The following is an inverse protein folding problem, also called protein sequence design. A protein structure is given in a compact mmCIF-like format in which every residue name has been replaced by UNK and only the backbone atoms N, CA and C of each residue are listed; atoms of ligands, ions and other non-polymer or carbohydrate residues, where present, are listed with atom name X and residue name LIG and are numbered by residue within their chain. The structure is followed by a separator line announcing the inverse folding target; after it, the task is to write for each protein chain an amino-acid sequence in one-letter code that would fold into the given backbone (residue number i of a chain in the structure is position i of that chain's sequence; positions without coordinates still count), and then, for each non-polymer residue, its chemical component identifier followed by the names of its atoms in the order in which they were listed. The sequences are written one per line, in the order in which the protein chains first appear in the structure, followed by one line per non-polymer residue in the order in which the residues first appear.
data_IF_039412537776
#
_entry.id   IF_039412537776
#
_cell.length_a   1.000
_cell.length_b   1.000
_cell.length_c   1.000
_cell.angle_alpha   90.00
_cell.angle_beta   90.00
_cell.angle_gamma   90.00
#
_symmetry.space_group_name_H-M   'P 1'
#
loop_
_entity.id
_entity.type
_entity.pdbx_description
1 polymer ?
#
# COMPACT_ATOMS: atom_id res chain seq x y z
N UNK A 1 48.29 14.64 12.75
CA UNK A 1 46.74 14.85 13.13
C UNK A 1 45.75 15.37 11.92
N UNK A 2 45.35 13.70 11.54
CA UNK A 2 44.59 13.88 10.03
C UNK A 2 43.43 13.76 10.43
N UNK A 3 42.74 14.89 9.84
CA UNK A 3 41.32 15.25 10.17
C UNK A 3 40.67 14.41 8.65
N UNK A 4 40.04 13.52 9.41
CA UNK A 4 39.15 12.72 8.27
C UNK A 4 37.81 13.73 8.01
N UNK A 5 37.78 14.01 7.19
CA UNK A 5 36.10 14.67 6.68
C UNK A 5 35.27 13.72 6.97
N UNK A 6 34.21 13.48 6.93
CA UNK A 6 32.87 12.79 6.61
C UNK A 6 32.32 12.66 5.57
N UNK A 7 32.28 11.44 4.68
CA UNK A 7 31.37 11.72 3.37
C UNK A 7 30.01 11.91 3.39
N UNK A 8 29.72 12.82 3.38
CA UNK A 8 27.95 13.16 3.37
C UNK A 8 27.30 11.92 2.14
N UNK A 9 27.13 10.92 2.50
CA UNK A 9 26.47 10.22 1.56
C UNK A 9 25.21 11.02 1.02
N UNK A 10 25.62 11.11 0.08
CA UNK A 10 24.45 11.36 -1.48
C UNK A 10 23.45 10.35 -1.20
N UNK A 11 22.47 10.68 -0.57
CA UNK A 11 21.25 10.05 -1.09
C UNK A 11 20.57 10.36 -2.21
N UNK A 12 20.61 9.88 -3.35
CA UNK A 12 20.02 10.26 -4.20
C UNK A 12 18.32 9.85 -4.56
N UNK A 13 17.57 10.57 -3.69
CA UNK A 13 16.01 10.54 -4.03
C UNK A 13 15.57 9.43 -5.17
N UNK A 14 15.71 8.50 -5.43
CA UNK A 14 15.79 7.64 -6.29
C UNK A 14 13.81 7.45 -6.47
N UNK A 15 13.08 7.72 -5.81
CA UNK A 15 12.05 7.35 -6.32
C UNK A 15 11.08 5.84 -6.57
N UNK A 16 10.24 5.50 -5.57
CA UNK A 16 10.11 4.09 -6.39
C UNK A 16 9.19 3.92 -7.71
N UNK A 17 9.76 2.84 -8.20
CA UNK A 17 9.17 3.23 -9.67
C UNK A 17 8.54 2.03 -10.17
N UNK A 18 7.24 2.44 -10.98
CA UNK A 18 7.37 1.20 -12.05
C UNK A 18 8.18 0.96 -12.42
N UNK A 19 7.89 -0.68 -13.10
CA UNK A 19 8.84 -1.43 -13.88
C UNK A 19 8.07 -1.26 -15.13
N UNK A 20 8.89 -0.28 -16.02
CA UNK A 20 8.12 -0.59 -17.75
C UNK A 20 8.62 -1.96 -18.69
N UNK A 21 8.96 -3.16 -18.00
CA UNK A 21 9.21 -3.96 -18.79
C UNK A 21 8.81 -4.91 -18.86
N UNK A 22 7.62 -5.25 -18.03
CA UNK A 22 7.10 -6.36 -18.15
C UNK A 22 5.77 -6.01 -18.09
N UNK A 23 5.16 -7.20 -19.27
CA UNK A 23 3.54 -6.93 -19.47
C UNK A 23 2.52 -7.61 -18.31
N UNK A 24 1.86 -7.21 -17.24
CA UNK A 24 1.08 -7.56 -16.61
C UNK A 24 0.25 -9.11 -16.91
N UNK A 25 0.07 -10.03 -17.16
CA UNK A 25 -0.42 -11.11 -17.40
C UNK A 25 -1.64 -11.49 -16.27
N UNK A 26 -2.89 -11.91 -16.63
CA UNK A 26 -3.72 -12.30 -16.04
C UNK A 26 -3.59 -13.16 -14.22
N UNK A 27 -2.71 -14.24 -14.71
CA UNK A 27 -2.12 -15.08 -13.48
C UNK A 27 -1.75 -14.66 -12.65
N UNK A 28 -0.65 -13.07 -13.09
CA UNK A 28 0.25 -12.63 -12.01
C UNK A 28 -0.90 -11.44 -11.14
N UNK A 29 -2.08 -11.53 -11.83
CA UNK A 29 -3.00 -10.83 -10.54
C UNK A 29 -3.70 -11.04 -9.96
N UNK A 30 -3.53 -11.68 -8.90
CA UNK A 30 -3.65 -12.30 -7.51
C UNK A 30 -4.25 -11.42 -6.19
N UNK A 31 -5.16 -11.84 -5.18
CA UNK A 31 -5.67 -11.30 -3.97
C UNK A 31 -3.85 -11.38 -3.73
N UNK A 32 -3.92 -10.22 -3.02
CA UNK A 32 -2.47 -9.74 -1.93
C UNK A 32 -0.96 -9.29 -2.64
N UNK A 33 -1.29 -9.54 -4.12
CA UNK A 33 -0.46 -9.02 -5.32
C UNK A 33 -0.26 -7.56 -4.72
N UNK A 34 1.29 -6.54 -4.98
CA UNK A 34 1.15 -5.71 -5.21
C UNK A 34 1.86 -4.80 -6.48
N UNK A 35 0.36 -4.00 -6.80
CA UNK A 35 0.97 -3.45 -7.92
C UNK A 35 1.31 -1.77 -7.84
N UNK A 36 1.59 -0.99 -8.98
CA UNK A 36 1.71 0.24 -8.73
C UNK A 36 0.07 0.99 -9.90
N UNK A 37 0.07 1.81 -8.86
CA UNK A 37 -1.35 2.86 -9.85
C UNK A 37 -0.50 3.63 -10.24
N UNK A 38 -0.44 4.00 -12.25
CA UNK A 38 0.17 5.19 -12.76
C UNK A 38 0.07 6.41 -12.51
N UNK A 39 0.52 7.62 -12.82
CA UNK A 39 -0.06 8.69 -12.65
C UNK A 39 -1.32 9.14 -13.25
N UNK A 40 -2.39 9.77 -13.11
CA UNK A 40 -3.56 10.36 -13.43
C UNK A 40 -3.43 10.28 -14.87
N UNK A 41 -2.50 10.94 -15.48
CA UNK A 41 -2.42 11.77 -16.58
C UNK A 41 -2.07 10.57 -17.69
N UNK A 42 -1.88 9.69 -17.61
CA UNK A 42 -1.28 8.21 -17.96
C UNK A 42 -2.69 7.26 -18.40
N UNK A 43 -3.39 7.54 -17.35
CA UNK A 43 -4.60 6.46 -17.22
C UNK A 43 -5.90 7.24 -17.74
N UNK A 44 -6.68 6.39 -18.65
CA UNK A 44 -8.24 6.91 -19.22
C UNK A 44 -8.72 7.45 -18.34
N UNK A 45 -9.24 8.34 -18.35
CA UNK A 45 -10.60 9.36 -17.87
C UNK A 45 -11.80 8.32 -17.24
N UNK A 46 -11.69 8.40 -16.12
CA UNK A 46 -12.57 7.31 -15.40
C UNK A 46 -12.30 5.76 -14.90
N UNK A 47 -10.73 5.77 -15.21
CA UNK A 47 -10.35 4.49 -15.06
C UNK A 47 -10.33 3.57 -13.24
N UNK A 48 -10.16 5.03 -12.96
CA UNK A 48 -10.32 4.49 -11.26
C UNK A 48 -11.85 5.06 -10.71
N UNK A 49 -12.17 4.09 -10.39
CA UNK A 49 -13.48 4.09 -9.78
C UNK A 49 -13.86 3.68 -7.92
N UNK A 50 -15.05 4.09 -7.16
CA UNK A 50 -15.13 3.37 -5.95
C UNK A 50 -15.72 2.20 -6.02
N UNK A 51 -15.25 1.19 -5.58
CA UNK A 51 -15.27 -0.19 -5.44
C UNK A 51 -16.96 -0.21 -4.47
N UNK A 52 -16.46 0.85 -3.55
CA UNK A 52 -17.52 1.03 -2.61
C UNK A 52 -17.31 2.18 -1.85
N UNK A 53 -18.69 2.88 -1.56
CA UNK A 53 -18.97 3.93 -1.11
C UNK A 53 -19.65 5.21 -2.27
N UNK A 54 -19.75 6.28 -1.85
CA UNK A 54 -19.89 7.22 -2.35
C UNK A 54 -18.97 8.51 -2.27
N UNK A 55 -18.89 9.25 -3.80
CA UNK A 55 -18.06 10.47 -3.39
C UNK A 55 -17.47 10.24 -4.18
N UNK A 56 -16.52 11.88 -5.19
CA UNK A 56 -15.41 11.98 -5.67
C UNK A 56 -14.09 11.08 -5.43
N UNK A 57 -13.40 10.57 -6.47
CA UNK A 57 -11.71 10.11 -6.34
C UNK A 57 -10.93 11.09 -5.25
N UNK A 58 -10.34 10.97 -4.70
CA UNK A 58 -9.62 11.61 -4.03
C UNK A 58 -7.95 12.13 -5.45
N UNK A 59 -7.47 13.34 -5.54
CA UNK A 59 -6.18 13.50 -6.52
C UNK A 59 -5.26 12.93 -6.19
N UNK A 60 -5.18 12.40 -4.60
CA UNK A 60 -3.94 12.37 -3.93
C UNK A 60 -3.68 10.53 -4.08
N UNK A 61 -4.43 9.71 -4.93
CA UNK A 61 -4.55 8.40 -4.89
C UNK A 61 -3.36 7.62 -5.84
N UNK A 62 -3.39 8.33 -7.16
CA UNK A 62 -2.63 7.78 -8.22
C UNK A 62 -1.14 8.34 -7.79
N UNK A 63 -0.05 7.35 -8.57
CA UNK A 63 1.09 7.09 -8.77
C UNK A 63 1.61 6.72 -7.33
N UNK A 64 1.58 5.37 -7.09
CA UNK A 64 1.48 4.76 -5.74
C UNK A 64 1.16 3.19 -5.93
N UNK A 65 2.09 2.49 -5.20
CA UNK A 65 1.74 0.94 -5.03
C UNK A 65 0.42 0.84 -4.45
N UNK A 66 -0.21 -0.48 -5.20
CA UNK A 66 -1.50 -1.04 -4.54
C UNK A 66 -1.29 -2.05 -4.12
N UNK A 67 -2.54 -2.45 -3.07
CA UNK A 67 -2.43 -3.92 -2.76
C UNK A 67 -3.81 -4.45 -3.66
N UNK A 68 -4.33 -5.67 -4.61
CA UNK A 68 -5.04 -6.28 -4.79
C UNK A 68 -5.69 -7.23 -3.84
N UNK A 69 -7.40 -6.37 -3.45
CA UNK A 69 -8.13 -7.01 -2.23
C UNK A 69 -8.95 -8.21 -2.91
N UNK A 70 -9.18 -8.24 -4.29
CA UNK A 70 -10.49 -8.84 -4.79
C UNK A 70 -10.33 -8.99 -6.43
N UNK A 71 -11.24 -9.51 -6.80
CA UNK A 71 -11.14 -9.63 -8.53
C UNK A 71 -12.89 -10.32 -8.49
N UNK A 72 -13.29 -9.56 -9.07
CA UNK A 72 -15.11 -9.82 -8.95
C UNK A 72 -15.01 -11.07 -10.18
N UNK A 73 -15.89 -12.15 -10.05
CA UNK A 73 -16.53 -12.71 -10.98
C UNK A 73 -17.14 -12.16 -12.27
N UNK A 74 -18.36 -11.25 -12.11
CA UNK A 74 -19.00 -10.37 -12.62
C UNK A 74 -18.15 -9.46 -13.82
N UNK A 75 -16.79 -8.56 -13.50
CA UNK A 75 -16.25 -7.60 -13.98
C UNK A 75 -14.56 -8.54 -14.12
N UNK A 76 -14.11 -9.64 -15.05
CA UNK A 76 -13.12 -10.34 -14.56
C UNK A 76 -11.93 -9.44 -14.94
N UNK A 77 -11.51 -8.66 -15.82
CA UNK A 77 -10.83 -7.45 -15.58
C UNK A 77 -10.22 -6.79 -14.93
N UNK A 78 -11.84 -6.32 -14.03
CA UNK A 78 -11.01 -5.56 -12.73
C UNK A 78 -11.23 -6.05 -11.34
N UNK A 79 -10.00 -5.02 -10.73
CA UNK A 79 -9.51 -5.32 -9.60
C UNK A 79 -10.04 -4.56 -8.55
N UNK A 80 -10.50 -5.31 -7.64
CA UNK A 80 -10.50 -4.03 -6.38
C UNK A 80 -9.07 -4.04 -5.27
N UNK A 81 -8.84 -2.60 -4.93
CA UNK A 81 -7.77 -2.54 -4.10
C UNK A 81 -7.70 -1.29 -3.25
N UNK A 82 -7.10 -1.49 -2.31
CA UNK A 82 -6.41 -0.61 -1.55
C UNK A 82 -5.18 0.05 -1.77
N UNK A 83 -4.94 1.41 -1.66
CA UNK A 83 -3.56 2.50 -1.71
C UNK A 83 -2.58 1.71 -0.84
N UNK A 84 -1.18 2.01 -0.99
CA UNK A 84 0.05 1.57 -0.30
C UNK A 84 0.61 3.35 -0.08
N UNK A 85 0.70 3.74 0.97
CA UNK A 85 1.07 5.48 1.28
C UNK A 85 2.57 4.90 2.63
N UNK A 86 3.54 5.84 1.75
CA UNK A 86 4.75 6.01 2.48
C UNK A 86 4.80 7.21 3.51
N UNK A 87 3.49 8.16 3.16
CA UNK A 87 3.79 9.82 3.94
C UNK A 87 4.74 10.63 3.53
N UNK A 88 5.44 9.92 2.43
CA UNK A 88 6.67 10.74 1.62
C UNK A 88 7.71 10.40 2.67
N UNK A 89 7.88 9.31 3.34
CA UNK A 89 8.87 8.05 4.43
C UNK A 89 8.50 9.24 5.81
N UNK A 90 7.74 9.82 6.41
CA UNK A 90 6.87 9.70 7.64
C UNK A 90 6.35 9.04 8.27
N UNK A 91 6.50 8.91 9.56
CA UNK A 91 5.89 7.56 10.43
C UNK A 91 4.09 8.32 10.91
N UNK A 92 3.88 7.66 10.91
CA UNK A 92 2.17 7.09 10.96
C UNK A 92 2.04 8.04 12.34
N UNK A 93 2.89 8.34 13.09
CA UNK A 93 2.94 9.10 15.00
C UNK A 93 3.60 10.15 14.28
N UNK A 94 4.32 10.76 13.14
CA UNK A 94 4.56 11.97 12.87
C UNK A 94 3.65 12.95 12.10
N UNK A 95 2.57 12.07 11.05
CA UNK A 95 0.99 12.43 10.75
C UNK A 95 0.33 12.77 11.22
N UNK A 96 0.13 12.17 12.03
CA UNK A 96 -1.12 11.76 13.15
C UNK A 96 -0.85 11.79 15.06
N UNK A 97 0.27 12.55 15.49
CA UNK A 97 0.77 12.68 16.73
C UNK A 97 0.25 12.77 17.70
N UNK A 98 -0.97 13.21 17.54
CA UNK A 98 -1.98 13.47 18.68
C UNK A 98 -2.84 12.22 19.66
N UNK A 99 -3.20 12.61 20.50
CA UNK A 99 -3.99 11.49 21.54
C UNK A 99 -5.48 11.68 21.44
N UNK A 100 -6.19 12.95 20.45
CA UNK A 100 -6.94 12.96 20.66
C UNK A 100 -7.64 11.97 19.81
N UNK A 101 -9.33 12.11 19.43
CA UNK A 101 -9.88 10.94 19.06
C UNK A 101 -9.80 11.37 17.49
N UNK A 102 -9.62 12.32 17.48
CA UNK A 102 -9.59 12.71 15.92
C UNK A 102 -8.06 12.44 14.84
N UNK A 103 -6.96 12.20 15.90
CA UNK A 103 -6.01 11.72 15.67
C UNK A 103 -5.81 10.45 16.00
N UNK A 104 -6.71 9.40 16.61
CA UNK A 104 -6.72 8.22 16.70
C UNK A 104 -7.41 7.66 16.10
N UNK A 105 -8.77 8.08 15.04
CA UNK A 105 -9.70 7.68 14.38
C UNK A 105 -9.22 7.46 12.72
N UNK A 106 -8.18 8.70 12.71
CA UNK A 106 -7.18 8.73 11.14
C UNK A 106 -6.38 7.55 11.09
N UNK A 107 -5.38 7.60 12.34
CA UNK A 107 -4.53 6.72 12.46
C UNK A 107 -5.27 4.80 12.19
N UNK A 108 -6.41 4.83 12.64
CA UNK A 108 -6.85 3.03 12.46
C UNK A 108 -7.44 2.83 11.09
N UNK A 109 -7.38 3.74 10.74
CA UNK A 109 -7.41 3.90 8.85
C UNK A 109 -6.27 2.85 8.25
N UNK A 110 -5.08 2.46 8.96
CA UNK A 110 -3.94 2.42 8.21
C UNK A 110 -3.14 1.69 8.69
N UNK A 111 -2.96 0.39 8.03
CA UNK A 111 -1.68 -0.82 9.00
C UNK A 111 -0.73 -0.90 8.36
N UNK A 112 0.14 -0.50 9.35
CA UNK A 112 1.85 -0.71 9.06
C UNK A 112 2.27 -1.83 7.78
N UNK A 113 3.21 -1.85 6.85
CA UNK A 113 4.03 -2.99 6.49
C UNK A 113 5.19 -3.04 6.90
N UNK A 114 5.72 -4.26 7.24
CA UNK A 114 7.34 -4.30 7.84
C UNK A 114 8.01 -3.83 6.86
N UNK A 115 9.18 -3.17 7.42
CA UNK A 115 9.79 -2.72 8.60
C UNK A 115 9.50 -1.39 8.73
N UNK A 116 7.80 -1.03 8.98
CA UNK A 116 7.77 0.05 9.42
C UNK A 116 7.31 -0.38 10.88
N UNK A 117 7.68 1.00 11.57
CA UNK A 117 7.05 0.63 12.91
C UNK A 117 5.80 0.22 13.42
N UNK A 118 5.99 -0.41 14.35
CA UNK A 118 4.44 -1.15 14.59
C UNK A 118 3.59 0.46 15.07
N UNK A 119 1.96 0.20 15.19
CA UNK A 119 1.28 1.10 14.90
C UNK A 119 0.56 1.94 16.40
N UNK A 120 0.75 2.98 16.23
CA UNK A 120 1.24 3.48 18.06
C UNK A 120 0.25 3.35 18.63
N UNK A 121 -1.37 2.84 18.15
CA UNK A 121 -2.50 2.34 18.89
C UNK A 121 -2.08 1.13 19.95
N UNK A 122 -1.11 0.22 18.82
CA UNK A 122 -0.93 -1.41 19.24
C UNK A 122 -0.33 -1.22 20.73
N UNK A 123 -0.80 -0.95 21.74
CA UNK A 123 0.01 -0.99 23.04
C UNK A 123 -0.47 -1.96 23.98
N UNK A 124 -1.34 -2.50 23.51
CA UNK A 124 -1.74 -4.20 24.32
C UNK A 124 -1.97 -5.34 23.21
N UNK A 125 -1.93 -6.47 24.26
CA UNK A 125 -2.48 -7.64 23.10
C UNK A 125 -3.52 -7.64 22.46
N UNK A 126 -4.17 -7.04 22.68
CA UNK A 126 -6.11 -6.99 22.23
C UNK A 126 -5.47 -5.25 21.38
N UNK A 127 -4.65 -4.48 21.39
CA UNK A 127 -4.75 -3.88 20.29
C UNK A 127 -3.78 -4.04 19.00
N UNK A 128 -3.23 -4.80 19.57
CA UNK A 128 -2.35 -5.54 18.23
C UNK A 128 -2.45 -6.78 17.94
N UNK A 129 -3.32 -7.04 18.00
CA UNK A 129 -4.69 -8.00 17.16
C UNK A 129 -5.38 -7.00 15.99
N UNK A 130 -5.97 -5.45 16.79
CA UNK A 130 -6.71 -4.77 16.26
C UNK A 130 -5.85 -4.25 14.56
N UNK A 131 -4.05 -3.75 15.07
CA UNK A 131 -3.90 -2.84 14.86
C UNK A 131 -2.27 -3.62 13.86
N UNK A 132 -2.50 -4.88 13.22
CA UNK A 132 -1.45 -5.55 13.17
C UNK A 132 -0.65 -5.38 12.22
N UNK A 133 1.16 -5.28 12.24
CA UNK A 133 1.47 -5.17 11.20
C UNK A 133 1.91 -6.45 9.91
N UNK A 134 1.77 -6.15 8.66
CA UNK A 134 1.86 -6.37 7.89
C UNK A 134 2.82 -7.04 7.56
N UNK A 135 3.12 -8.28 6.86
CA UNK A 135 4.15 -8.95 6.00
C UNK A 135 4.17 -9.41 5.00
N UNK A 136 4.53 -9.09 3.80
CA UNK A 136 5.03 -9.61 2.59
C UNK A 136 5.87 -10.88 2.50
N UNK A 137 5.26 -11.53 1.38
CA UNK A 137 5.87 -13.22 1.37
C UNK A 137 7.84 -12.89 0.81
N UNK A 138 8.56 -14.09 1.31
CA UNK A 138 9.84 -13.89 0.58
C UNK A 138 10.29 -13.34 1.13
N UNK A 139 10.37 -12.49 2.36
CA UNK A 139 10.95 -11.49 3.40
C UNK A 139 11.08 -10.32 2.52
N UNK A 140 10.12 -10.24 1.37
CA UNK A 140 10.62 -8.89 0.64
C UNK A 140 9.96 -7.68 1.58
N UNK A 141 10.69 -6.55 0.98
CA UNK A 141 10.87 -5.21 1.63
C UNK A 141 10.38 -4.12 0.54
N UNK A 142 9.47 -3.23 1.02
CA UNK A 142 9.13 -2.37 0.18
C UNK A 142 9.94 -1.37 -0.21
N UNK A 143 9.73 -0.25 -0.68
CA UNK A 143 11.34 0.72 -0.31
C UNK A 143 11.05 1.84 0.52
N UNK A 144 10.33 1.94 1.36
CA UNK A 144 10.08 2.46 2.35
C UNK A 144 9.18 2.44 3.51
N UNK A 145 9.19 2.57 4.61
CA UNK A 145 8.42 2.19 5.62
C UNK A 145 6.86 2.74 4.97
N UNK A 146 6.23 1.85 5.09
CA UNK A 146 4.55 1.75 4.34
C UNK A 146 3.51 1.17 4.79
N UNK A 147 1.99 2.14 4.89
CA UNK A 147 1.18 1.58 5.42
C UNK A 147 0.19 1.43 4.08
N UNK A 148 -0.77 0.36 4.35
CA UNK A 148 -2.11 0.14 3.88
C UNK A 148 -2.69 1.08 4.28
N UNK A 149 -3.42 1.71 3.16
CA UNK A 149 -4.72 2.81 3.68
C UNK A 149 -5.70 2.34 3.05
N UNK A 150 -7.26 1.64 4.45
CA UNK A 150 -8.17 1.23 4.44
C UNK A 150 -9.09 2.03 4.29
N UNK A 151 -9.00 3.19 4.12
CA UNK A 151 -10.26 4.53 3.60
C UNK A 151 -11.55 4.07 3.06
N UNK A 152 -10.47 3.42 1.90
CA UNK A 152 -11.67 3.38 0.81
C UNK A 152 -10.46 2.20 -0.27
N UNK A 153 -12.00 1.55 -0.57
CA UNK A 153 -11.58 0.33 -1.73
C UNK A 153 -12.21 1.07 -3.00
N UNK A 154 -10.77 1.15 -3.91
CA UNK A 154 -10.76 1.31 -5.10
C UNK A 154 -11.49 0.35 -6.58
N UNK A 155 -11.52 0.46 -7.75
CA UNK A 155 -11.60 -0.60 -9.06
C UNK A 155 -11.06 0.42 -9.84
N UNK A 156 -10.38 -0.75 -10.70
CA UNK A 156 -9.83 -0.92 -11.67
C UNK A 156 -9.49 -1.56 -12.84
N UNK A 157 -9.40 -1.74 -14.56
CA UNK A 157 -9.34 -2.84 -14.72
C UNK A 157 -7.44 -2.92 -14.60
N UNK A 158 -7.40 -3.81 -14.68
CA UNK A 158 -5.90 -4.67 -14.33
C UNK A 158 -4.94 -4.35 -15.23
N UNK A 159 -5.42 -4.12 -16.30
CA UNK A 159 -4.38 -3.74 -17.26
C UNK A 159 -3.78 -2.30 -17.77
N UNK A 160 -4.29 -1.40 -16.53
CA UNK A 160 -4.02 -0.32 -16.22
C UNK A 160 -3.09 0.15 -15.51
N UNK A 161 -3.05 -0.89 -14.80
CA UNK A 161 -1.69 -1.13 -13.57
C UNK A 161 -0.76 -1.37 -14.10
N UNK A 162 0.35 -1.62 -13.20
CA UNK A 162 2.04 -1.51 -13.68
C UNK A 162 2.58 -2.83 -12.78
N UNK A 163 3.39 -3.19 -12.78
CA UNK A 163 4.09 -4.18 -11.89
C UNK A 163 4.85 -3.28 -10.52
N UNK A 164 4.72 -2.79 -9.45
CA UNK A 164 5.50 -2.77 -8.53
C UNK A 164 6.96 -3.26 -8.34
N UNK A 165 7.75 -1.81 -8.89
CA UNK A 165 9.68 -2.28 -8.25
C UNK A 165 10.06 -1.77 -7.27
N UNK A 166 10.90 -2.34 -6.53
CA UNK A 166 11.72 -1.65 -5.87
C UNK A 166 13.44 -1.29 -6.32
N UNK A 167 13.89 -0.05 -6.43
CA UNK A 167 15.08 -0.09 -7.05
C UNK A 167 16.35 -0.72 -6.29
N UNK A 168 16.08 -0.39 -4.81
CA UNK A 168 16.86 -1.63 -4.15
C UNK A 168 16.95 -2.87 -3.56
N UNK A 169 16.04 -3.26 -4.54
CA UNK A 169 15.97 -4.71 -4.32
C UNK A 169 15.79 -5.43 -6.21
N UNK A 170 16.13 -4.81 -6.83
CA UNK A 170 15.76 -5.61 -8.72
C UNK A 170 15.65 -7.14 -9.18
N UNK A 171 16.16 -7.60 -8.37
CA UNK A 171 15.46 -9.13 -8.53
C UNK A 171 14.70 -9.57 -7.65
N UNK A 172 13.47 -8.65 -7.04
CA UNK A 172 12.77 -9.16 -6.16
C UNK A 172 11.41 -8.93 -7.35
N UNK A 173 10.64 -9.97 -7.40
CA UNK A 173 9.38 -9.57 -8.28
C UNK A 173 8.37 -10.20 -7.59
N UNK A 174 7.44 -9.67 -8.34
CA UNK A 174 5.97 -10.22 -7.53
C UNK A 174 5.51 -10.35 -5.85
N UNK A 175 5.87 -8.76 -5.71
CA UNK A 175 5.82 -8.36 -4.27
C UNK A 175 4.05 -8.52 -4.21
N UNK A 176 4.17 -9.18 -2.64
CA UNK A 176 2.65 -9.69 -2.17
C UNK A 176 2.83 -10.47 -0.53
N UNK A 177 1.69 -10.05 -0.17
CA UNK A 177 1.47 -10.07 1.24
C UNK A 177 1.82 -11.68 1.57
N UNK A 178 2.00 -11.88 2.64
CA UNK A 178 1.57 -13.56 3.02
C UNK A 178 0.35 -13.44 3.48
N UNK A 179 -0.27 -15.35 3.11
CA UNK A 179 -1.06 -15.40 3.25
C UNK A 179 -1.81 -15.14 4.84
N UNK A 180 -1.57 -14.89 6.17
CA UNK A 180 -2.12 -14.56 7.35
C UNK A 180 -2.13 -13.12 7.17
N UNK A 181 -0.62 -12.14 6.57
CA UNK A 181 -1.21 -10.78 6.25
C UNK A 181 -2.13 -10.28 5.57
N UNK A 182 -2.92 -10.99 5.03
CA UNK A 182 -4.17 -10.59 3.50
C UNK A 182 -5.17 -11.36 4.46
N UNK A 183 -5.29 -12.21 5.29
CA UNK A 183 -6.37 -12.75 5.77
C UNK A 183 -6.91 -11.57 7.31
N UNK A 184 -5.69 -10.86 7.90
CA UNK A 184 -5.60 -9.77 8.57
C UNK A 184 -6.20 -8.50 7.77
N UNK A 185 -5.76 -8.01 6.81
CA UNK A 185 -6.04 -6.90 6.16
C UNK A 185 -7.35 -6.78 6.01
N UNK A 186 -7.96 -8.18 5.12
CA UNK A 186 -9.02 -8.35 4.65
C UNK A 186 -10.00 -8.20 5.36
N UNK A 187 -10.31 -9.01 6.87
CA UNK A 187 -10.63 -8.61 7.63
C UNK A 187 -10.73 -7.23 8.30
N UNK A 188 -9.75 -6.61 8.62
CA UNK A 188 -10.10 -5.27 9.13
C UNK A 188 -10.29 -4.06 7.92
N UNK A 189 -10.44 -4.57 6.88
CA UNK A 189 -10.67 -4.13 5.58
C UNK A 189 -12.18 -4.07 5.67
N UNK A 190 -13.23 -5.35 5.69
CA UNK A 190 -14.36 -5.45 5.96
C UNK A 190 -14.94 -4.74 6.98
N UNK A 191 -14.39 -4.93 8.77
CA UNK A 191 -14.65 -4.20 9.79
C UNK A 191 -14.81 -2.91 9.47
N UNK A 192 -13.92 -2.12 8.86
CA UNK A 192 -13.70 -0.80 8.38
C UNK A 192 -15.14 -0.20 7.32
N UNK A 193 -14.98 -0.58 6.69
CA UNK A 193 -15.30 -0.52 5.33
C UNK A 193 -17.02 -1.05 4.51
N UNK A 194 -17.43 -2.32 5.84
CA UNK A 194 -18.50 -2.87 5.43
C UNK A 194 -18.23 -3.92 3.93
N UNK A 195 -17.01 -3.55 3.44
CA UNK A 195 -16.72 -4.55 2.22
C UNK A 195 -16.93 -5.84 2.10
N UNK A 196 -17.08 -6.45 1.05
CA UNK A 196 -16.80 -8.17 1.10
C UNK A 196 -16.27 -8.48 -0.23
N UNK A 197 -15.16 -8.66 -0.52
CA UNK A 197 -14.05 -8.51 -1.48
C UNK A 197 -14.99 -10.20 -2.05
#
# INVERSE_FOLDING_TARGET
MTTYSPIKQLHTRRSSCQRNDKILEDEDVVQGRILWLPPKHELPVGAVRRAHGRGAIEEGIFNHPVVVVSRTTDEPDAVHFHIITSFGGKKLQEIYGKSNDFHVNRRSWYLPISPAPQHPDAISKKAKKRFPTLELADAALLRWESYVNLRDVYSIDWENLRDYGNPDTPLTHGYRFQRESMIRLLAKGKQLTGYFP
#
